data_IF_578846178945
#
_entry.id   IF_578846178945
#
_cell.length_a   1.000
_cell.length_b   1.000
_cell.length_c   1.000
_cell.angle_alpha   90.00
_cell.angle_beta   90.00
_cell.angle_gamma   90.00
#
_symmetry.space_group_name_H-M   'P 1'
#
loop_
_entity.id
_entity.type
_entity.pdbx_description
1 polymer ?
#
# COMPACT_ATOMS: atom_id res chain seq x y z
N UNK A 1 2.76 -7.30 -13.00
CA UNK A 1 3.86 -7.03 -11.82
C UNK A 1 4.24 -5.67 -12.24
N UNK A 2 4.44 -4.33 -11.64
CA UNK A 2 4.72 -3.02 -12.11
C UNK A 2 5.63 -2.67 -11.36
N UNK A 3 7.03 -2.83 -12.41
CA UNK A 3 8.30 -2.11 -11.51
C UNK A 3 8.23 -0.72 -11.03
N UNK A 4 9.05 -0.35 -10.14
CA UNK A 4 9.40 1.27 -9.41
C UNK A 4 9.62 2.02 -10.14
N UNK A 5 10.23 1.79 -11.08
CA UNK A 5 10.61 3.03 -12.16
C UNK A 5 9.36 3.06 -13.05
N UNK A 6 8.35 2.70 -13.20
CA UNK A 6 6.96 2.70 -13.95
C UNK A 6 6.40 4.25 -14.03
N UNK A 7 5.98 4.98 -14.93
CA UNK A 7 5.00 6.18 -14.98
C UNK A 7 4.49 6.61 -13.85
N UNK A 8 4.32 7.30 -13.48
CA UNK A 8 3.87 7.98 -12.16
C UNK A 8 2.62 9.16 -12.33
N UNK A 9 1.06 8.44 -12.78
CA UNK A 9 0.13 9.11 -13.18
C UNK A 9 -0.64 8.88 -11.91
N UNK A 10 -1.21 9.00 -10.73
CA UNK A 10 -2.07 9.24 -9.55
C UNK A 10 -3.33 9.89 -10.15
N UNK A 11 -4.72 9.33 -10.34
CA UNK A 11 -5.93 9.39 -10.42
C UNK A 11 -6.47 10.05 -9.28
N UNK A 12 -5.74 10.14 -8.07
CA UNK A 12 -6.95 10.35 -7.20
C UNK A 12 -6.05 11.07 -6.15
N UNK A 13 -6.93 12.23 -5.37
CA UNK A 13 -6.03 13.15 -4.23
C UNK A 13 -5.46 12.43 -2.98
N UNK A 14 -5.59 10.96 -3.20
CA UNK A 14 -4.96 10.33 -1.93
C UNK A 14 -3.41 9.63 -2.54
N UNK A 15 -3.94 9.26 -3.80
CA UNK A 15 -2.30 8.71 -4.67
C UNK A 15 -1.53 10.03 -4.90
N UNK A 16 -1.69 11.59 -5.36
CA UNK A 16 -1.52 12.19 -5.59
C UNK A 16 -0.59 12.85 -4.30
N UNK A 17 -1.19 13.08 -3.12
CA UNK A 17 -0.39 13.05 -1.74
C UNK A 17 0.85 12.15 -1.23
N UNK A 18 0.69 10.94 -1.50
CA UNK A 18 1.40 9.71 -1.35
C UNK A 18 2.77 10.10 -2.41
N UNK A 19 2.48 10.28 -2.94
CA UNK A 19 3.63 10.35 -4.01
C UNK A 19 4.10 11.90 -4.25
N UNK A 20 3.59 13.15 -3.58
CA UNK A 20 4.37 14.04 -3.37
C UNK A 20 5.15 14.10 -2.00
N UNK A 21 4.72 13.17 -1.26
CA UNK A 21 5.48 12.75 0.09
C UNK A 21 6.82 12.34 -0.47
N UNK A 22 6.70 11.55 -1.09
CA UNK A 22 8.12 10.66 -1.64
C UNK A 22 8.95 11.81 -2.05
N UNK A 23 8.63 12.71 -3.21
CA UNK A 23 9.40 13.50 -3.81
C UNK A 23 10.04 14.35 -2.47
N UNK A 24 8.95 14.84 -1.48
CA UNK A 24 9.69 15.72 -0.31
C UNK A 24 10.48 14.92 0.53
N UNK A 25 10.04 13.40 0.81
CA UNK A 25 11.58 13.11 1.07
C UNK A 25 13.16 12.96 0.62
N UNK A 26 12.72 12.68 -0.91
CA UNK A 26 13.92 13.08 -1.95
C UNK A 26 14.56 14.19 -1.89
N UNK A 27 13.58 16.01 -1.60
CA UNK A 27 13.99 16.66 -1.45
C UNK A 27 14.91 16.71 -0.16
N UNK A 28 14.47 16.52 1.01
CA UNK A 28 14.85 16.55 2.79
C UNK A 28 16.15 15.77 2.21
N UNK A 29 16.22 14.73 1.65
CA UNK A 29 17.85 13.75 1.16
C UNK A 29 19.10 14.80 1.17
N UNK A 30 18.36 15.65 0.28
CA UNK A 30 19.56 16.43 -0.89
C UNK A 30 19.53 17.68 0.54
N UNK A 31 18.77 18.31 0.91
CA UNK A 31 18.98 19.26 2.05
C UNK A 31 19.53 19.31 3.46
N UNK A 32 19.04 18.37 3.45
CA UNK A 32 19.85 18.03 5.10
C UNK A 32 19.85 16.67 5.46
N UNK A 33 20.32 15.37 4.26
CA UNK A 33 21.21 14.24 4.65
C UNK A 33 20.26 13.52 5.55
N UNK A 34 19.41 13.47 5.75
CA UNK A 34 17.83 12.88 5.76
C UNK A 34 17.60 11.17 5.15
N UNK A 35 18.05 10.02 5.76
CA UNK A 35 18.49 8.80 5.24
C UNK A 35 16.90 8.17 4.77
N UNK A 36 15.97 8.15 4.09
CA UNK A 36 14.61 7.26 4.08
C UNK A 36 14.87 6.03 2.80
N UNK A 37 13.50 5.35 3.02
CA UNK A 37 12.77 4.28 2.75
C UNK A 37 11.62 4.09 2.19
N UNK A 38 11.00 4.01 1.20
CA UNK A 38 9.82 3.64 0.80
C UNK A 38 9.39 2.36 0.32
N UNK A 39 8.30 2.65 0.73
CA UNK A 39 7.30 1.49 0.20
C UNK A 39 5.97 0.98 0.13
N UNK A 40 5.65 0.90 -1.50
CA UNK A 40 4.63 1.29 -2.16
C UNK A 40 3.76 -0.21 -1.85
N UNK A 41 3.26 -0.34 -1.02
CA UNK A 41 2.60 -1.94 -0.70
C UNK A 41 1.32 -1.66 -1.62
N UNK A 42 0.97 -3.22 -1.95
CA UNK A 42 -0.18 -3.46 -2.67
C UNK A 42 -1.07 -2.90 -1.74
N UNK A 43 -1.75 -4.41 -1.66
CA UNK A 43 -2.99 -4.37 -1.09
C UNK A 43 -3.14 -5.15 0.73
N UNK A 44 -2.81 -4.19 1.53
CA UNK A 44 -2.34 -5.31 2.72
C UNK A 44 -3.54 -5.67 3.15
N UNK A 45 -3.55 -7.23 3.80
CA UNK A 45 -4.55 -7.45 4.88
C UNK A 45 -4.58 -8.43 5.69
N UNK A 46 -5.10 -9.15 6.71
CA UNK A 46 -4.95 -9.99 7.43
C UNK A 46 -6.09 -9.23 9.08
N UNK A 47 -5.38 -10.10 10.17
CA UNK A 47 -5.78 -9.73 11.26
C UNK A 47 -5.73 -8.21 11.86
N UNK A 48 -6.87 -7.76 12.92
CA UNK A 48 -6.53 -6.28 13.01
C UNK A 48 -6.90 -5.50 11.86
N UNK A 49 -7.48 -5.89 10.68
CA UNK A 49 -7.71 -5.02 9.79
C UNK A 49 -9.46 -4.99 9.89
N UNK A 50 -9.61 -3.69 10.27
CA UNK A 50 -11.45 -3.03 11.00
C UNK A 50 -11.88 -2.87 9.57
N UNK A 51 -13.44 -3.47 9.59
CA UNK A 51 -14.38 -3.71 8.76
C UNK A 51 -15.48 -2.75 7.99
N UNK A 52 -14.97 -1.13 9.23
CA UNK A 52 -15.99 -0.15 9.84
C UNK A 52 -15.73 0.60 8.52
N UNK A 53 -14.62 0.55 8.33
CA UNK A 53 -14.47 2.15 6.83
C UNK A 53 -14.49 2.12 5.25
N UNK A 54 -15.10 0.96 4.84
CA UNK A 54 -15.47 0.69 3.47
C UNK A 54 -14.51 0.18 3.12
N UNK A 55 -12.80 -0.10 3.96
CA UNK A 55 -11.46 -0.13 3.78
C UNK A 55 -11.16 -1.44 3.44
N UNK A 56 -10.42 -2.12 3.12
CA UNK A 56 -9.84 -3.69 3.05
C UNK A 56 -11.60 -4.58 2.26
N UNK A 57 -11.29 -5.13 1.33
CA UNK A 57 -12.03 -5.69 0.31
C UNK A 57 -12.56 -7.16 1.44
N UNK A 58 -11.12 -8.10 1.58
CA UNK A 58 -11.15 -9.30 2.40
C UNK A 58 -11.91 -8.60 3.73
N UNK A 59 -11.57 -8.08 4.76
CA UNK A 59 -12.23 -7.80 6.13
C UNK A 59 -13.28 -7.24 5.73
N UNK A 60 -14.22 -6.83 5.11
CA UNK A 60 -15.48 -6.50 4.73
C UNK A 60 -16.18 -7.63 4.67
N UNK A 61 -15.29 -8.20 3.69
CA UNK A 61 -16.59 -9.63 2.63
C UNK A 61 -16.55 -10.68 3.98
N UNK A 62 -15.08 -10.74 4.94
CA UNK A 62 -15.59 -12.11 5.66
C UNK A 62 -15.84 -11.25 6.81
N UNK A 63 -16.43 -10.34 7.55
CA UNK A 63 -17.70 -10.37 8.52
C UNK A 63 -18.87 -10.12 7.64
N UNK A 64 -19.49 -9.72 6.38
CA UNK A 64 -20.24 -9.99 5.82
C UNK A 64 -20.92 -11.65 5.64
N UNK A 65 -19.70 -12.74 5.51
CA UNK A 65 -19.91 -14.06 5.84
C UNK A 65 -20.15 -14.36 6.70
N UNK A 66 -19.63 -13.94 8.17
CA UNK A 66 -19.44 -14.39 9.26
C UNK A 66 -21.06 -14.06 9.93
N UNK A 67 -21.85 -12.99 9.35
CA UNK A 67 -23.03 -12.62 9.71
C UNK A 67 -23.76 -13.31 8.87
N UNK A 68 -23.70 -13.84 7.79
CA UNK A 68 -25.03 -14.36 7.10
C UNK A 68 -25.51 -13.28 6.11
N UNK A 69 -24.74 -12.08 5.59
CA UNK A 69 -24.95 -11.05 4.99
C UNK A 69 -24.21 -11.27 3.55
N UNK A 70 -25.18 -10.36 2.49
CA UNK A 70 -25.12 -10.20 1.38
C UNK A 70 -23.60 -9.38 0.98
N UNK A 71 -22.91 -10.40 0.04
CA UNK A 71 -21.45 -9.50 -0.47
C UNK A 71 -22.39 -8.65 -1.77
N UNK A 72 -21.44 -7.40 -1.33
CA UNK A 72 -21.70 -6.80 -3.03
C UNK A 72 -20.49 -6.12 -3.46
N UNK A 73 -20.00 -6.73 -4.69
CA UNK A 73 -19.43 -6.04 -5.35
C UNK A 73 -20.12 -5.14 -5.94
N UNK A 74 -18.85 -4.21 -6.12
CA UNK A 74 -18.67 -2.67 -6.52
C UNK A 74 -17.77 -3.10 -8.24
N UNK A 75 -19.06 -2.56 -9.01
CA UNK A 75 -18.96 -2.94 -10.59
C UNK A 75 -18.91 -4.03 -11.42
N UNK A 76 -18.16 -4.69 -12.15
CA UNK A 76 -18.59 -5.97 -12.50
C UNK A 76 -17.64 -6.93 -12.16
N UNK A 77 -16.86 -6.82 -11.52
CA UNK A 77 -16.51 -8.15 -10.72
C UNK A 77 -14.95 -8.72 -11.45
N UNK A 78 -14.24 -8.17 -12.43
CA UNK A 78 -13.63 -8.17 -13.29
C UNK A 78 -11.96 -7.41 -12.54
N UNK A 79 -12.33 -6.99 -11.30
CA UNK A 79 -11.30 -5.93 -10.91
C UNK A 79 -10.09 -6.69 -10.01
N UNK A 80 -8.99 -6.71 -10.63
CA UNK A 80 -8.18 -7.67 -10.32
C UNK A 80 -7.22 -6.81 -9.12
N UNK A 81 -6.92 -7.37 -8.23
CA UNK A 81 -5.89 -6.77 -7.05
C UNK A 81 -4.92 -7.69 -6.32
N UNK A 82 -3.70 -7.46 -6.17
CA UNK A 82 -2.61 -8.08 -5.70
C UNK A 82 -2.39 -7.78 -4.17
N UNK A 83 -2.51 -8.98 -3.55
CA UNK A 83 -2.81 -8.75 -2.47
C UNK A 83 -1.94 -9.59 -1.16
N UNK A 84 -1.11 -9.02 -0.51
CA UNK A 84 -0.28 -8.92 0.77
C UNK A 84 -0.83 -9.41 1.86
N UNK A 85 -0.52 -10.70 2.56
CA UNK A 85 -0.39 -10.85 4.04
C UNK A 85 0.10 -10.55 4.71
N UNK A 86 -0.65 -9.75 6.19
CA UNK A 86 -0.10 -9.05 6.78
C UNK A 86 1.17 -9.00 7.51
N UNK A 87 1.72 -10.32 7.84
CA UNK A 87 2.55 -10.89 8.43
C UNK A 87 3.56 -10.56 7.13
N UNK A 88 3.74 -10.86 5.76
CA UNK A 88 4.69 -10.49 5.40
C UNK A 88 4.72 -9.15 5.19
N UNK A 89 4.24 -8.02 4.78
CA UNK A 89 4.54 -7.00 4.76
C UNK A 89 5.18 -6.62 6.22
N UNK A 90 4.27 -6.86 7.22
CA UNK A 90 5.40 -6.98 8.33
C UNK A 90 7.03 -6.81 8.16
N UNK A 91 7.27 -8.25 8.03
CA UNK A 91 8.11 -8.40 7.56
C UNK A 91 9.29 -7.87 7.07
N UNK A 92 8.65 -7.77 5.39
CA UNK A 92 9.04 -6.81 4.70
C UNK A 92 9.57 -5.47 4.96
N UNK A 93 8.37 -4.78 5.87
CA UNK A 93 8.51 -3.55 6.56
C UNK A 93 10.18 -3.65 7.74
N UNK A 94 10.53 -4.50 8.41
CA UNK A 94 11.41 -4.75 9.06
C UNK A 94 12.82 -4.81 8.33
N UNK A 95 12.86 -5.57 7.57
CA UNK A 95 13.89 -6.07 6.47
C UNK A 95 14.40 -4.52 5.75
N UNK A 96 13.33 -3.65 5.74
CA UNK A 96 13.62 -2.42 4.65
C UNK A 96 13.89 -1.32 5.59
N UNK A 97 13.57 -1.01 7.03
CA UNK A 97 13.77 -0.42 8.06
C UNK A 97 15.50 -0.87 8.37
N UNK A 98 16.13 -2.13 7.92
CA UNK A 98 17.13 -2.40 8.19
C UNK A 98 18.16 -2.45 7.17
N UNK A 99 17.70 -1.67 5.97
CA UNK A 99 18.31 -2.40 4.24
C UNK A 99 19.19 -0.99 4.51
N UNK A 100 20.41 -1.08 4.14
CA UNK A 100 21.46 -0.28 3.98
C UNK A 100 22.20 -0.15 2.47
N UNK A 101 21.39 -0.39 0.97
CA UNK A 101 21.36 -0.65 -0.48
C UNK A 101 21.65 1.14 -0.30
N UNK A 102 21.71 1.49 -1.49
CA UNK A 102 22.16 2.42 -2.10
C UNK A 102 21.14 2.94 -3.30
N UNK A 103 20.15 2.04 -3.41
CA UNK A 103 19.05 1.91 -4.41
C UNK A 103 18.01 3.38 -4.49
N UNK A 104 18.32 4.25 -5.50
CA UNK A 104 17.07 5.39 -5.51
C UNK A 104 16.35 5.50 -6.53
N UNK A 105 15.34 5.61 -6.43
CA UNK A 105 14.06 6.06 -7.85
C UNK A 105 13.96 7.24 -7.95
N UNK A 106 14.28 8.22 -7.00
CA UNK A 106 14.13 9.26 -7.14
C UNK A 106 15.33 10.31 -6.62
#
# INVERSE_FOLDING_TARGET
PMAEDHPENPITSYGINKLASEKYFSLYERLHQVDYRIARLANPFGPFQTAEKNQGVIAAFAKKMLLDETIEIRGDGNVVRDFLYVSDAIEAMILLAGHTGGDRIF
#
